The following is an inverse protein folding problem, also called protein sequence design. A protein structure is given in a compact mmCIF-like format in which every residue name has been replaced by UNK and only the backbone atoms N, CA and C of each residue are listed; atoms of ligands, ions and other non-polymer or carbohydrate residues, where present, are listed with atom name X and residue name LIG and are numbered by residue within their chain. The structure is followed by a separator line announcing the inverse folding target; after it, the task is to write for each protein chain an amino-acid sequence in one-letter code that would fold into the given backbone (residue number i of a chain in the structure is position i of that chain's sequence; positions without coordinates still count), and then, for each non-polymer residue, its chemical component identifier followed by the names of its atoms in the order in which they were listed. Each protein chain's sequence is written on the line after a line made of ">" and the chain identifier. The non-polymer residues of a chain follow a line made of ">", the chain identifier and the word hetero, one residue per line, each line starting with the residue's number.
data_IF_552773124217
#
_entry.id   IF_552773124217
#
_cell.length_a   1.000
_cell.length_b   1.000
_cell.length_c   1.000
_cell.angle_alpha   90.00
_cell.angle_beta   90.00
_cell.angle_gamma   90.00
#
_symmetry.space_group_name_H-M   'P 1'
#
loop_
_entity.id
_entity.type
_entity.pdbx_description
1 polymer ?
#
# COMPACT_ATOMS: atom_id res chain seq x y z
N UNK A 1 -8.73 -5.03 -13.46
CA UNK A 1 -8.15 -4.58 -12.77
C UNK A 1 -7.59 -3.63 -11.47
N UNK A 2 -8.90 -2.87 -11.78
CA UNK A 2 -9.48 -2.14 -10.63
C UNK A 2 -8.75 -2.99 -9.15
N UNK A 3 -9.46 -4.09 -8.93
CA UNK A 3 -9.53 -4.81 -7.81
C UNK A 3 -8.00 -5.49 -7.70
N UNK A 4 -7.49 -5.60 -8.50
CA UNK A 4 -6.20 -6.26 -8.58
C UNK A 4 -5.22 -5.25 -8.01
N UNK A 5 -4.91 -4.33 -8.29
CA UNK A 5 -4.25 -3.25 -8.46
C UNK A 5 -4.44 -2.62 -6.89
N UNK A 6 -5.88 -2.42 -6.15
CA UNK A 6 -5.94 -2.09 -4.90
C UNK A 6 -5.64 -2.89 -3.79
N UNK A 7 -5.88 -4.56 -4.45
CA UNK A 7 -5.36 -5.84 -3.61
C UNK A 7 -3.75 -5.91 -3.05
N UNK A 8 -3.42 -5.28 -4.42
CA UNK A 8 -1.67 -5.19 -4.41
C UNK A 8 -0.83 -4.03 -4.00
N UNK A 9 -1.51 -3.27 -3.57
CA UNK A 9 -1.18 -1.96 -2.88
C UNK A 9 -1.42 -2.23 -1.29
N UNK A 10 -2.87 -2.79 -1.21
CA UNK A 10 -2.80 -3.21 0.12
C UNK A 10 -1.87 -4.17 0.74
N UNK A 11 -1.84 -5.42 -0.10
CA UNK A 11 -0.89 -6.27 0.59
C UNK A 11 0.61 -5.81 0.37
N UNK A 12 1.06 -5.15 -0.65
CA UNK A 12 2.37 -4.54 -0.10
C UNK A 12 2.95 -3.71 1.18
N UNK A 13 1.89 -2.74 1.35
CA UNK A 13 1.85 -2.30 2.52
C UNK A 13 1.75 -2.74 3.80
N UNK A 14 0.81 -3.69 3.55
CA UNK A 14 0.74 -4.48 5.26
C UNK A 14 2.48 -5.23 5.29
N UNK A 15 2.66 -6.09 3.89
CA UNK A 15 3.91 -6.68 4.56
C UNK A 15 4.87 -5.55 4.69
N UNK A 16 5.01 -4.67 4.30
CA UNK A 16 6.12 -3.75 4.51
C UNK A 16 6.01 -3.69 6.48
N UNK A 17 4.86 -3.19 6.46
CA UNK A 17 4.43 -2.40 7.74
C UNK A 17 4.52 -3.70 8.86
N UNK A 18 4.49 -4.72 8.74
CA UNK A 18 4.67 -6.21 9.30
C UNK A 18 6.00 -6.63 9.23
N UNK A 19 6.90 -6.47 8.57
CA UNK A 19 8.30 -6.63 8.40
C UNK A 19 9.01 -5.33 9.70
N UNK A 20 8.52 -4.07 9.16
CA UNK A 20 8.62 -3.17 10.18
C UNK A 20 8.34 -3.21 11.71
N UNK A 21 7.67 -3.60 12.03
CA UNK A 21 6.56 -4.37 12.96
C UNK A 21 7.64 -4.91 14.09
N UNK A 22 8.36 -6.12 13.45
CA UNK A 22 9.15 -7.07 14.10
C UNK A 22 10.31 -6.45 15.14
N UNK A 23 10.97 -5.28 14.66
CA UNK A 23 12.15 -4.51 15.14
C UNK A 23 11.91 -3.70 16.12
N UNK A 24 11.05 -2.93 16.62
CA UNK A 24 10.42 -1.73 17.62
C UNK A 24 9.97 -1.70 18.58
N UNK A 25 9.47 -2.24 19.36
CA UNK A 25 8.26 -2.25 20.68
C UNK A 25 7.87 -1.00 20.86
N UNK A 26 8.74 0.41 20.34
CA UNK A 26 8.15 1.59 20.79
C UNK A 26 7.70 2.22 20.03
N UNK A 27 7.49 1.93 18.62
CA UNK A 27 7.51 2.64 17.24
C UNK A 27 6.29 1.80 16.85
N UNK A 28 5.30 0.63 17.28
CA UNK A 28 4.05 0.55 17.47
C UNK A 28 2.81 1.43 17.04
N UNK A 29 2.91 2.86 17.93
CA UNK A 29 2.05 3.83 18.24
C UNK A 29 2.35 4.35 17.56
N UNK A 30 4.01 4.82 16.73
CA UNK A 30 3.64 5.39 15.48
C UNK A 30 3.64 4.87 14.15
N UNK A 31 3.65 3.61 13.99
CA UNK A 31 3.66 2.45 12.59
C UNK A 31 1.90 3.18 12.73
N UNK A 32 1.13 2.66 13.89
CA UNK A 32 -0.50 3.02 13.58
C UNK A 32 -1.02 4.35 13.14
N UNK A 33 -0.40 5.37 13.76
CA UNK A 33 -0.39 6.72 13.40
C UNK A 33 -0.15 7.26 11.91
N UNK A 34 0.87 6.48 11.52
CA UNK A 34 1.39 6.65 10.05
C UNK A 34 0.61 5.71 9.31
N UNK A 35 0.34 4.49 9.17
CA UNK A 35 -0.47 3.78 8.56
C UNK A 35 -2.02 3.83 8.26
N UNK A 36 -2.69 4.70 9.20
CA UNK A 36 -3.89 5.60 8.40
C UNK A 36 -3.30 6.25 7.27
N UNK A 37 -3.16 7.63 7.42
CA UNK A 37 -2.83 8.42 6.26
C UNK A 37 -2.19 7.73 4.97
N UNK A 38 -1.38 6.67 5.13
CA UNK A 38 -0.95 5.99 4.48
C UNK A 38 -1.88 5.12 3.34
N UNK A 39 -2.73 4.74 4.41
CA UNK A 39 -3.97 3.86 3.44
C UNK A 39 -5.46 4.62 2.79
N UNK A 40 -5.36 5.85 3.43
CA UNK A 40 -6.47 6.51 2.55
C UNK A 40 -6.34 6.75 1.12
N UNK A 41 -5.00 6.63 0.53
CA UNK A 41 -4.92 6.68 -0.92
C UNK A 41 -5.31 6.09 -1.70
N UNK A 42 -4.56 4.93 -1.03
CA UNK A 42 -5.00 3.26 -2.26
C UNK A 42 -6.71 2.72 -1.70
N UNK A 43 -7.16 3.17 -0.46
CA UNK A 43 -8.60 2.80 0.11
C UNK A 43 -9.36 3.40 -0.87
N UNK A 44 -9.28 4.89 -1.19
CA UNK A 44 -10.08 5.98 -1.75
C UNK A 44 -10.20 5.93 -3.34
N UNK A 45 -8.86 5.31 -3.56
CA UNK A 45 -8.85 4.93 -5.13
C UNK A 45 -9.41 4.18 -5.55
N UNK A 46 -9.51 2.73 -4.40
CA UNK A 46 -10.03 1.37 -4.99
C UNK A 46 -12.13 1.77 -4.49
N UNK A 47 -12.31 2.36 -3.52
CA UNK A 47 -13.63 2.54 -3.40
C UNK A 47 -14.37 3.34 -4.45
N UNK A 48 -13.36 4.61 -4.78
CA UNK A 48 -14.28 5.42 -6.12
C UNK A 48 -13.96 4.54 -7.57
N UNK A 49 -12.91 3.82 -7.98
CA UNK A 49 -13.35 3.18 -9.45
C UNK A 49 -14.20 1.45 -9.02
N UNK A 50 -14.36 1.22 -7.73
CA UNK A 50 -15.01 -0.01 -7.62
C UNK A 50 -16.53 0.63 -7.85
N UNK A 51 -16.90 1.68 -7.53
CA UNK A 51 -18.09 2.28 -7.49
C UNK A 51 -18.38 2.62 -9.00
N UNK A 52 -17.46 3.50 -10.20
CA UNK A 52 -17.54 3.30 -11.06
C UNK A 52 -18.03 2.05 -12.01
N UNK A 53 -16.82 1.27 -11.32
CA UNK A 53 -17.24 -0.07 -12.22
C UNK A 53 -18.48 -1.09 -11.91
N UNK A 54 -19.22 -0.31 -10.71
CA UNK A 54 -20.81 -1.10 -10.31
C UNK A 54 -21.88 -0.06 -11.00
N UNK A 55 -21.34 0.99 -11.68
CA UNK A 55 -22.02 2.26 -11.87
C UNK A 55 -22.29 2.30 -13.66
N UNK A 56 -20.97 0.85 -14.55
CA UNK A 56 -20.88 0.69 -15.88
C UNK A 56 -20.34 1.70 -16.29
N UNK A 57 -19.55 2.56 -15.18
CA UNK A 57 -19.02 4.06 -15.66
C UNK A 57 -17.63 3.37 -16.18
N UNK A 58 -17.18 4.31 -17.21
CA UNK A 58 -15.77 4.57 -17.49
C UNK A 58 -14.68 4.57 -16.09
N UNK A 59 -13.88 3.95 -15.72
CA UNK A 59 -12.72 3.93 -14.59
C UNK A 59 -11.80 5.74 -14.65
N UNK A 60 -11.86 6.36 -13.30
CA UNK A 60 -11.18 7.67 -13.81
C UNK A 60 -9.63 7.31 -13.76
N UNK A 61 -9.16 7.77 -14.81
CA UNK A 61 -7.43 7.44 -15.23
C UNK A 61 -6.68 8.53 -13.50
N UNK A 62 -7.31 9.11 -13.37
CA UNK A 62 -6.42 9.83 -12.14
C UNK A 62 -6.01 8.83 -11.31
N UNK A 63 -7.58 8.29 -10.99
CA UNK A 63 -7.35 7.08 -9.66
C UNK A 63 -7.02 6.39 -9.94
N UNK A 64 -6.84 5.68 -10.97
CA UNK A 64 -5.81 4.53 -11.48
C UNK A 64 -4.36 4.53 -12.03
N UNK A 65 -3.99 6.24 -11.98
CA UNK A 65 -2.52 6.56 -11.53
C UNK A 65 -2.28 6.65 -10.12
N UNK A 66 -3.46 7.19 -9.21
CA UNK A 66 -2.85 7.15 -7.87
C UNK A 66 -2.41 5.55 -7.17
N UNK A 67 -3.73 4.25 -7.70
CA UNK A 67 -3.46 3.26 -7.74
C UNK A 67 -1.88 2.32 -7.74
N UNK A 68 -1.68 2.79 -9.24
CA UNK A 68 -0.38 2.10 -9.92
C UNK A 68 0.79 3.20 -8.99
N UNK A 69 1.06 4.39 -8.63
CA UNK A 69 1.68 5.21 -8.06
C UNK A 69 2.52 4.31 -6.76
N UNK A 70 0.83 4.16 -5.96
CA UNK A 70 0.67 3.59 -4.84
C UNK A 70 1.68 2.40 -4.53
N UNK A 71 1.07 1.12 -5.76
CA UNK A 71 1.87 0.18 -5.65
C UNK A 71 3.43 0.01 -6.06
N UNK A 72 3.66 0.44 -7.18
CA UNK A 72 5.22 1.08 -7.46
C UNK A 72 5.59 1.10 -6.12
N UNK A 73 4.96 2.26 -5.70
CA UNK A 73 6.17 2.91 -4.45
C UNK A 73 6.08 1.80 -3.16
N UNK A 74 5.30 1.21 -3.10
CA UNK A 74 5.16 0.42 -1.88
C UNK A 74 5.67 -1.18 -2.27
N UNK A 75 5.64 -1.45 -3.47
CA UNK A 75 6.15 -2.51 -3.76
C UNK A 75 7.99 -2.57 -3.88
N UNK A 76 8.20 -1.18 -4.89
CA UNK A 76 9.84 -0.90 -4.66
C UNK A 76 10.32 -0.66 -3.50
N UNK A 77 9.48 0.35 -2.34
CA UNK A 77 9.75 0.32 -1.42
C UNK A 77 10.51 -1.44 -0.80
N UNK A 78 9.53 -1.85 -0.66
CA UNK A 78 9.60 -3.49 -0.15
C UNK A 78 11.39 -4.29 -0.37
N UNK A 79 11.10 -4.35 -2.17
CA UNK A 79 11.97 -4.58 -2.65
C UNK A 79 13.25 -4.18 -2.19
N UNK A 80 13.59 -2.72 -1.80
CA UNK A 80 14.58 -2.20 -1.34
C UNK A 80 15.15 -2.40 -0.45
N UNK A 81 14.05 -2.32 0.56
CA UNK A 81 14.46 -2.32 2.01
C UNK A 81 14.34 -4.02 2.39
N UNK A 82 13.89 -4.94 1.73
CA UNK A 82 14.02 -6.33 2.29
C UNK A 82 15.32 -6.70 2.44
N UNK A 83 16.46 -6.57 1.27
CA UNK A 83 17.94 -6.83 1.99
C UNK A 83 18.25 -6.08 3.32
N UNK A 84 18.24 -5.03 3.43
CA UNK A 84 18.69 -4.29 4.64
C UNK A 84 17.81 -4.66 6.04
N UNK A 85 16.58 -5.16 5.96
CA UNK A 85 16.21 -5.65 7.29
C UNK A 85 16.89 -7.03 7.27
N UNK A 86 16.84 -7.91 6.50
CA UNK A 86 17.76 -8.99 6.35
C UNK A 86 19.17 -9.56 6.79
N UNK A 87 19.51 -8.53 5.88
CA UNK A 87 21.24 -8.12 6.47
C UNK A 87 21.78 -8.13 7.84
N UNK A 88 21.19 -7.52 8.31
CA UNK A 88 21.62 -7.32 9.81
C UNK A 88 21.37 -8.62 10.63
N UNK A 89 21.59 -9.78 10.25
CA UNK A 89 21.92 -11.27 11.43
C UNK A 89 23.09 -11.32 10.93
N UNK A 90 24.08 -10.91 10.59
CA UNK A 90 25.58 -10.79 10.40
C UNK A 90 26.60 -9.71 11.93
#
# INVERSE_FOLDING_TARGET
>A
VTLLAADLGLVALGALLGALSQGQAARESLLSVILFPLLLPVLLGGIKLFAQAFAGQEPETAWLGILGAFDALFAGAGLILFPFVYTGEE
#
